data_IF_382378020179
#
_entry.id   IF_382378020179
#
_cell.length_a   1.000
_cell.length_b   1.000
_cell.length_c   1.000
_cell.angle_alpha   90.00
_cell.angle_beta   90.00
_cell.angle_gamma   90.00
#
_symmetry.space_group_name_H-M   'P 1'
#
loop_
_entity.id
_entity.type
_entity.pdbx_description
1 polymer ?
#
# COMPACT_ATOMS: atom_id res chain seq x y z
N UNK A 1 -33.15 -5.28 6.00
CA UNK A 1 -31.74 -4.96 5.38
C UNK A 1 -31.25 -3.45 5.27
N UNK A 2 -30.28 -3.49 5.59
CA UNK A 2 -29.87 -2.01 5.53
C UNK A 2 -29.47 -1.84 4.31
N UNK A 3 -30.08 -0.43 3.79
CA UNK A 3 -29.35 -0.14 2.44
C UNK A 3 -27.82 0.04 2.63
N UNK A 4 -26.93 0.03 1.50
CA UNK A 4 -25.79 0.56 1.29
C UNK A 4 -25.31 2.25 1.53
N UNK A 5 -24.30 2.86 1.58
CA UNK A 5 -24.37 3.97 1.97
C UNK A 5 -23.13 4.52 1.58
N UNK A 6 -22.57 5.75 0.37
CA UNK A 6 -21.65 6.06 0.34
C UNK A 6 -21.07 7.04 1.75
N UNK A 7 -19.92 6.89 2.17
CA UNK A 7 -19.22 7.27 3.14
C UNK A 7 -17.98 7.63 2.77
N UNK A 8 -17.40 8.13 1.82
CA UNK A 8 -16.22 8.79 1.47
C UNK A 8 -16.12 8.83 -0.28
N UNK A 9 -15.59 9.84 -0.63
CA UNK A 9 -16.01 10.01 -1.96
C UNK A 9 -14.31 10.80 -2.73
N UNK A 10 -14.19 11.20 -3.76
CA UNK A 10 -13.21 11.91 -4.11
C UNK A 10 -11.71 10.68 -4.22
N UNK A 11 -11.64 9.26 -4.23
CA UNK A 11 -10.73 8.55 -3.72
C UNK A 11 -9.80 8.38 -5.35
N UNK A 12 -8.77 8.32 -5.13
CA UNK A 12 -8.11 7.42 -6.45
C UNK A 12 -7.95 5.98 -6.46
N UNK A 13 -8.28 4.88 -6.94
CA UNK A 13 -8.24 3.55 -6.93
C UNK A 13 -7.80 3.18 -5.24
N UNK A 14 -9.13 3.37 -4.69
CA UNK A 14 -8.68 3.03 -3.32
C UNK A 14 -8.67 1.27 -2.88
N UNK A 15 -7.57 0.74 -3.84
CA UNK A 15 -7.86 -0.82 -3.32
C UNK A 15 -7.75 -1.20 -2.30
N UNK A 16 -7.69 -0.50 -0.73
CA UNK A 16 -7.31 -0.90 0.49
C UNK A 16 -7.90 0.11 1.43
N UNK A 17 -8.10 -0.14 1.77
CA UNK A 17 -9.11 0.55 3.16
C UNK A 17 -8.48 -0.29 4.65
N UNK A 18 -8.42 0.74 5.49
CA UNK A 18 -8.27 0.78 6.91
C UNK A 18 -9.42 0.92 7.94
N UNK A 19 -9.81 0.74 8.72
CA UNK A 19 -11.12 1.47 9.55
C UNK A 19 -10.39 1.54 11.35
N UNK A 20 -10.51 2.02 11.51
CA UNK A 20 -10.30 2.28 13.40
C UNK A 20 -12.03 2.37 13.92
N UNK A 21 -11.43 1.98 15.15
CA UNK A 21 -12.45 2.23 16.58
C UNK A 21 -13.29 3.56 16.92
N UNK A 22 -12.34 4.34 16.30
CA UNK A 22 -13.03 5.65 16.16
C UNK A 22 -13.82 6.23 15.13
N UNK A 23 -14.24 4.75 13.99
CA UNK A 23 -14.60 5.14 12.64
C UNK A 23 -13.47 6.26 11.74
N UNK A 24 -12.51 6.61 11.79
CA UNK A 24 -11.47 6.79 10.84
C UNK A 24 -11.41 5.49 9.81
N UNK A 25 -11.34 6.52 8.44
CA UNK A 25 -10.94 5.57 7.66
C UNK A 25 -10.13 6.47 6.99
N UNK A 26 -9.18 4.80 6.57
CA UNK A 26 -7.93 5.37 6.17
C UNK A 26 -7.56 4.52 4.84
N UNK A 27 -7.38 5.20 3.42
CA UNK A 27 -7.36 4.51 1.75
C UNK A 27 -6.09 4.76 0.95
N UNK A 28 -6.04 3.58 0.55
CA UNK A 28 -4.84 4.06 -0.64
C UNK A 28 -5.21 4.61 -1.55
N UNK A 29 -4.37 5.56 -2.11
CA UNK A 29 -4.72 6.56 -2.97
C UNK A 29 -3.84 6.78 -3.82
N UNK A 30 -3.97 7.00 -4.99
CA UNK A 30 -2.95 6.83 -6.33
C UNK A 30 -2.69 8.43 -6.45
N UNK A 31 -3.36 9.45 -5.63
CA UNK A 31 -2.96 10.30 -5.89
C UNK A 31 -1.23 10.90 -5.33
N UNK A 32 -0.61 9.90 -4.48
CA UNK A 32 0.12 9.37 -4.06
C UNK A 32 0.82 9.26 -2.78
N UNK A 33 -0.71 8.42 -1.78
CA UNK A 33 0.07 7.97 -0.98
C UNK A 33 -1.57 7.57 0.20
N UNK A 34 -2.33 7.81 0.91
CA UNK A 34 -3.08 7.23 2.08
C UNK A 34 -3.84 8.74 1.78
N UNK A 35 -5.11 8.41 1.44
CA UNK A 35 -6.41 9.17 2.46
C UNK A 35 -7.14 8.75 3.21
N UNK A 36 -6.89 10.09 5.01
CA UNK A 36 -7.70 9.65 5.63
C UNK A 36 -9.30 10.51 5.31
N UNK A 37 -10.17 9.96 6.13
CA UNK A 37 -11.60 10.21 5.82
C UNK A 37 -11.95 9.95 7.60
N UNK A 38 -12.50 11.43 8.37
CA UNK A 38 -12.99 11.04 9.50
C UNK A 38 -14.17 10.90 9.92
N UNK A 39 -15.01 10.56 10.85
CA UNK A 39 -16.36 10.23 10.89
C UNK A 39 -17.18 12.07 10.59
N UNK A 40 -16.22 13.22 11.12
CA UNK A 40 -17.11 14.28 11.13
C UNK A 40 -17.17 14.50 9.41
N UNK A 41 -16.50 13.81 8.35
CA UNK A 41 -16.26 14.43 6.72
C UNK A 41 -15.43 14.96 6.56
N UNK A 42 -14.52 15.46 7.30
CA UNK A 42 -13.45 15.73 7.27
C UNK A 42 -12.25 14.55 6.23
N UNK A 43 -11.72 15.11 5.19
CA UNK A 43 -10.22 14.40 4.71
C UNK A 43 -8.90 15.03 4.76
N UNK A 44 -7.81 13.96 4.76
CA UNK A 44 -6.46 14.58 4.96
C UNK A 44 -5.65 13.54 3.76
N UNK A 45 -5.33 14.16 3.15
CA UNK A 45 -4.44 13.25 2.16
C UNK A 45 -2.76 13.74 2.20
N UNK A 46 -2.70 11.93 2.79
CA UNK A 46 -1.00 11.97 2.97
C UNK A 46 -0.12 11.91 1.68
N UNK A 47 0.58 12.49 1.18
CA UNK A 47 1.58 12.12 -0.16
C UNK A 47 2.74 11.95 -0.10
N UNK A 48 3.41 11.66 -0.82
CA UNK A 48 5.08 11.58 -0.96
C UNK A 48 5.19 11.31 -2.95
N UNK A 49 6.62 11.64 -3.61
CA UNK A 49 6.90 11.09 -4.79
C UNK A 49 8.24 10.29 -4.57
N UNK A 50 8.44 9.48 -4.87
CA UNK A 50 9.24 8.62 -4.87
C UNK A 50 10.81 9.41 -5.33
N UNK A 51 12.17 8.61 -5.44
CA UNK A 51 12.89 9.48 -5.97
C UNK A 51 13.06 9.66 -7.82
N UNK A 52 14.01 10.32 -8.34
CA UNK A 52 13.59 10.46 -9.63
C UNK A 52 11.73 11.29 -10.36
N UNK A 53 11.18 11.12 -9.45
CA UNK A 53 10.07 11.68 -9.20
C UNK A 53 8.99 10.72 -9.60
N UNK A 54 9.37 9.41 -9.81
CA UNK A 54 8.23 8.32 -9.86
C UNK A 54 7.05 8.52 -9.06
N UNK A 55 5.49 8.29 -9.47
CA UNK A 55 4.65 8.31 -8.47
C UNK A 55 4.42 7.12 -7.64
N UNK A 56 4.06 7.61 -6.57
CA UNK A 56 3.87 6.62 -5.41
C UNK A 56 2.24 5.91 -5.80
N UNK A 57 2.13 4.78 -6.10
CA UNK A 57 0.91 4.17 -6.62
C UNK A 57 0.40 2.70 -5.81
N UNK A 58 0.10 3.36 -3.91
CA UNK A 58 -0.20 2.45 -3.31
C UNK A 58 -1.06 1.57 -3.86
N UNK A 59 -1.01 -0.38 -3.29
CA UNK A 59 -2.20 -0.70 -3.38
C UNK A 59 -2.15 -1.67 -2.31
N UNK A 60 -1.52 -1.78 -1.26
CA UNK A 60 -1.92 -2.15 0.09
C UNK A 60 -1.54 -1.06 0.66
N UNK A 61 -2.31 -1.15 2.40
CA UNK A 61 -1.52 -0.23 3.56
C UNK A 61 -1.10 -0.92 4.67
N UNK A 62 -0.48 -0.73 5.58
CA UNK A 62 -0.46 -0.46 6.66
C UNK A 62 -0.67 0.60 7.78
N UNK A 63 -1.27 0.38 8.97
CA UNK A 63 -1.03 1.51 9.59
C UNK A 63 -0.29 1.04 10.83
N UNK A 64 0.94 1.77 10.91
CA UNK A 64 2.02 1.53 11.83
C UNK A 64 1.28 2.29 13.34
N UNK A 65 2.11 1.81 14.53
CA UNK A 65 2.01 2.08 15.91
C UNK A 65 2.31 3.67 16.15
N UNK A 66 3.25 3.91 15.76
CA UNK A 66 3.86 6.03 15.68
C UNK A 66 2.76 6.20 14.58
N UNK A 67 1.64 5.56 13.86
CA UNK A 67 0.81 6.77 13.45
C UNK A 67 1.41 6.77 11.53
N UNK A 68 2.64 6.28 11.53
CA UNK A 68 2.64 5.85 10.08
C UNK A 68 2.17 5.33 9.41
N UNK A 69 2.74 4.98 8.10
CA UNK A 69 2.12 3.99 7.26
C UNK A 69 3.11 3.30 6.20
N UNK A 70 2.90 1.78 5.79
CA UNK A 70 3.83 1.21 5.29
C UNK A 70 3.08 1.19 3.87
N UNK A 71 3.25 1.17 2.85
CA UNK A 71 2.75 0.86 1.55
C UNK A 71 3.30 0.09 0.60
N UNK A 72 2.50 -0.72 0.26
CA UNK A 72 3.16 -1.60 -0.91
C UNK A 72 2.68 -1.17 -2.33
N UNK A 73 3.72 -0.23 -3.07
CA UNK A 73 3.86 0.42 -4.21
C UNK A 73 3.49 -1.11 -5.22
N UNK A 74 2.57 -0.39 -6.16
CA UNK A 74 1.98 -1.19 -7.28
C UNK A 74 3.01 -0.82 -8.27
N UNK A 75 3.28 0.08 -8.59
CA UNK A 75 4.18 0.82 -9.74
C UNK A 75 3.72 0.27 -11.25
N UNK A 76 4.73 0.48 -12.23
CA UNK A 76 4.36 -0.01 -13.38
C UNK A 76 5.08 -1.23 -13.22
N UNK A 77 6.85 -0.94 -13.06
CA UNK A 77 8.00 -2.03 -13.14
C UNK A 77 8.24 -2.43 -12.24
N UNK A 78 8.75 -1.50 -11.33
CA UNK A 78 9.17 -1.74 -9.65
C UNK A 78 8.08 -1.44 -8.79
N UNK A 79 8.35 -2.22 -7.95
CA UNK A 79 7.41 -2.11 -6.72
C UNK A 79 8.50 -1.99 -5.42
N UNK A 80 7.88 -2.72 -4.44
CA UNK A 80 8.44 -2.47 -3.00
C UNK A 80 7.38 -1.88 -1.63
N UNK A 81 8.07 -1.54 -0.73
CA UNK A 81 7.57 -1.13 0.26
C UNK A 81 7.89 -0.15 1.58
N UNK A 82 7.07 0.89 1.02
CA UNK A 82 7.48 2.43 1.57
C UNK A 82 6.95 2.44 2.69
N UNK A 83 7.74 3.46 3.46
CA UNK A 83 7.03 3.90 4.85
C UNK A 83 6.48 5.37 4.93
N UNK A 84 5.67 6.09 4.87
CA UNK A 84 4.90 6.94 4.95
C UNK A 84 5.04 7.25 6.00
N UNK A 85 5.42 9.16 6.37
CA UNK A 85 5.47 9.81 7.46
C UNK A 85 3.77 10.70 7.34
N UNK A 86 3.07 11.47 8.59
CA UNK A 86 2.11 12.34 8.40
C UNK A 86 2.55 13.32 7.68
N UNK A 87 3.77 13.71 7.66
CA UNK A 87 4.77 15.00 7.78
C UNK A 87 4.82 15.16 5.47
N UNK A 88 4.66 13.88 4.95
CA UNK A 88 5.13 13.38 3.51
C UNK A 88 6.08 12.89 3.82
N UNK A 89 7.24 12.51 4.99
CA UNK A 89 8.29 11.97 4.42
C UNK A 89 8.21 10.77 4.27
N UNK A 90 8.96 10.37 3.14
CA UNK A 90 8.81 8.89 2.87
C UNK A 90 10.00 8.40 2.87
N UNK A 91 10.45 7.06 3.09
CA UNK A 91 11.65 6.11 3.09
C UNK A 91 11.58 4.62 2.36
N UNK A 92 12.35 4.39 2.06
CA UNK A 92 12.35 2.89 1.75
C UNK A 92 12.00 1.72 3.20
N UNK A 93 11.26 0.85 2.83
CA UNK A 93 11.08 0.23 3.84
C UNK A 93 11.87 -1.24 3.47
N UNK A 94 11.48 -1.77 2.22
CA UNK A 94 11.61 -2.84 1.49
C UNK A 94 12.03 -2.25 -0.02
N UNK A 95 12.84 -2.98 -0.61
CA UNK A 95 13.14 -2.44 -2.21
C UNK A 95 13.54 -3.88 -2.91
N UNK A 96 14.19 -4.54 -2.40
CA UNK A 96 15.22 -6.17 -3.05
C UNK A 96 14.82 -7.25 -1.61
N UNK A 97 14.55 -8.27 -2.78
CA UNK A 97 14.72 -9.51 -1.54
C UNK A 97 15.78 -10.31 -2.74
N UNK A 98 16.58 -11.22 -1.64
CA UNK A 98 17.74 -12.08 -2.07
C UNK A 98 18.45 -11.90 -3.41
N UNK A 99 18.87 -10.62 -3.71
CA UNK A 99 19.91 -9.20 -4.27
C UNK A 99 18.85 -9.05 -5.70
N UNK A 100 17.31 -9.42 -5.57
CA UNK A 100 16.21 -9.00 -6.23
C UNK A 100 15.50 -7.70 -6.79
N UNK A 101 15.31 -6.77 -6.98
CA UNK A 101 14.03 -5.89 -6.89
C UNK A 101 13.12 -6.56 -6.73
N UNK A 102 12.15 -5.95 -5.80
CA UNK A 102 10.34 -6.21 -5.98
C UNK A 102 10.19 -5.95 -7.14
N UNK A 103 9.26 -6.67 -7.97
CA UNK A 103 8.16 -6.28 -8.67
C UNK A 103 6.58 -5.45 -8.57
N UNK A 104 6.04 -5.09 -8.57
CA UNK A 104 4.65 -4.52 -8.20
C UNK A 104 4.01 -5.56 -7.40
N UNK A 105 3.49 -4.57 -6.46
CA UNK A 105 4.21 -5.33 -4.91
C UNK A 105 1.94 -5.00 -4.15
N UNK A 106 1.80 -5.80 -3.49
CA UNK A 106 0.36 -6.02 -4.15
C UNK A 106 0.01 -5.64 -2.67
N UNK A 107 -0.10 -6.48 -1.68
CA UNK A 107 -0.72 -6.43 0.00
C UNK A 107 0.24 -5.85 0.98
N UNK A 108 0.01 -5.20 2.34
CA UNK A 108 1.43 -5.62 3.09
C UNK A 108 0.60 -5.36 4.36
N UNK A 109 0.66 -6.03 5.47
CA UNK A 109 0.58 -6.08 6.87
C UNK A 109 1.71 -6.22 7.98
N UNK A 110 1.74 -5.02 8.81
CA UNK A 110 2.36 -5.27 10.01
C UNK A 110 1.72 -5.73 11.29
N UNK A 111 2.57 -6.50 11.81
CA UNK A 111 1.69 -7.04 13.58
C UNK A 111 3.61 -7.56 14.33
N UNK A 112 2.84 -7.23 14.94
CA UNK A 112 4.10 -7.71 16.70
C UNK A 112 5.71 -7.40 16.24
N UNK A 113 5.76 -6.83 15.38
CA UNK A 113 6.99 -6.20 14.82
C UNK A 113 7.39 -7.01 13.56
N UNK A 114 6.35 -7.96 13.10
CA UNK A 114 6.66 -8.23 11.56
C UNK A 114 6.39 -7.50 10.50
N UNK A 115 6.44 -7.74 9.46
CA UNK A 115 5.33 -7.45 8.19
C UNK A 115 5.18 -8.05 6.99
N UNK A 116 4.22 -8.61 6.39
CA UNK A 116 4.04 -9.55 5.73
C UNK A 116 3.68 -8.71 4.16
N UNK A 117 4.55 -8.98 3.19
CA UNK A 117 4.21 -8.48 1.78
C UNK A 117 4.02 -9.56 1.02
N UNK A 118 2.47 -9.52 -0.09
CA UNK A 118 2.42 -10.19 -1.21
C UNK A 118 2.65 -9.61 -2.26
N UNK A 119 3.04 -10.48 -3.12
CA UNK A 119 3.43 -10.36 -4.26
C UNK A 119 2.98 -11.38 -5.40
N UNK A 120 1.61 -11.18 -6.45
CA UNK A 120 1.32 -11.47 -7.07
C UNK A 120 1.58 -12.65 -8.56
N UNK A 121 2.97 -11.93 -8.69
CA UNK A 121 4.00 -12.72 -9.88
C UNK A 121 5.11 -12.06 -9.55
N UNK A 122 6.02 -12.40 -10.29
CA UNK A 122 7.42 -11.95 -10.94
C UNK A 122 7.28 -11.75 -12.24
N UNK A 123 6.35 -11.29 -13.43
CA UNK A 123 6.16 -11.26 -14.40
C UNK A 123 6.00 -9.19 -14.32
N UNK A 124 6.66 -8.51 -15.21
CA UNK A 124 6.92 -7.52 -15.66
C UNK A 124 6.84 -7.35 -16.98
N UNK A 125 5.60 -6.41 -17.40
CA UNK A 125 4.48 -6.13 -16.93
C UNK A 125 3.33 -6.94 -16.06
N UNK A 126 2.87 -6.79 -15.24
CA UNK A 126 2.10 -7.38 -14.09
C UNK A 126 0.78 -8.30 -14.90
N UNK A 127 0.22 -7.74 -16.16
CA UNK A 127 -0.86 -7.98 -16.79
C UNK A 127 -0.50 -9.56 -17.47
N UNK A 128 0.64 -9.83 -17.99
CA UNK A 128 1.23 -10.43 -18.17
C UNK A 128 0.59 -11.93 -17.96
N UNK A 129 0.22 -11.80 -16.17
CA UNK A 129 -0.04 -13.17 -15.01
C UNK A 129 -1.42 -12.97 -15.22
N UNK A 130 -2.34 -12.76 -15.43
CA UNK A 130 -3.23 -12.78 -15.51
C UNK A 130 -4.38 -13.89 -16.36
N UNK A 131 -3.48 -15.33 -15.76
CA UNK A 131 -3.99 -16.27 -16.55
C UNK A 131 -3.73 -17.22 -15.44
N UNK A 132 -4.92 -18.61 -15.58
CA UNK A 132 -4.88 -19.46 -14.22
C UNK A 132 -3.46 -20.46 -14.57
N UNK A 133 -2.78 -20.68 -15.18
CA UNK A 133 -1.68 -21.20 -15.40
C UNK A 133 -0.14 -20.56 -15.28
N UNK A 134 0.07 -19.20 -14.75
CA UNK A 134 0.93 -18.26 -13.92
C UNK A 134 0.90 -18.70 -12.71
N UNK A 135 1.36 -19.09 -11.65
CA UNK A 135 2.02 -19.69 -10.41
C UNK A 135 3.28 -19.33 -9.63
N UNK A 136 3.43 -18.40 -10.02
CA UNK A 136 4.65 -17.68 -9.47
C UNK A 136 4.21 -16.29 -8.85
N UNK A 137 3.93 -16.15 -8.14
CA UNK A 137 3.34 -15.45 -6.90
C UNK A 137 4.32 -15.73 -5.97
N UNK A 138 4.86 -14.48 -4.63
CA UNK A 138 5.44 -15.03 -3.68
C UNK A 138 4.93 -14.37 -2.53
N UNK A 139 5.29 -14.40 -0.73
CA UNK A 139 5.18 -14.26 -0.12
C UNK A 139 6.27 -13.07 0.91
N UNK A 140 6.83 -12.61 1.15
CA UNK A 140 8.39 -11.94 1.79
C UNK A 140 7.45 -11.92 3.38
N UNK A 141 8.22 -12.65 4.22
CA UNK A 141 8.14 -12.17 5.35
C UNK A 141 9.68 -10.71 6.14
N UNK A 142 9.25 -10.24 6.59
CA UNK A 142 9.91 -9.14 7.17
C UNK A 142 10.42 -9.12 8.55
N UNK A 143 11.05 -9.52 9.49
CA UNK A 143 11.09 -9.91 10.72
C UNK A 143 12.72 -9.47 11.19
N UNK A 144 12.87 -8.75 12.50
CA UNK A 144 14.02 -9.10 13.16
C UNK A 144 14.49 -10.30 13.41
N UNK A 145 15.68 -10.74 12.98
CA UNK A 145 16.35 -11.85 13.38
C UNK A 145 17.07 -11.78 15.10
#
# INVERSE_FOLDING_TARGET
MSALQSCASGLRRPECVLATARGDLFTADWRGGVAHWQPDGRQTLYTAILPQGRPLRPNGIALRADGSFLLADLGDELGGVFQLGRDGSLRPFLEEVDGQALPPSNFIIERAGRAWLTVSTRHCPRAAAYRADVADGFIVLIDAK
#
